data_IF_383762479742
#
_entry.id   IF_383762479742
#
_cell.length_a   1.000
_cell.length_b   1.000
_cell.length_c   1.000
_cell.angle_alpha   90.00
_cell.angle_beta   90.00
_cell.angle_gamma   90.00
#
_symmetry.space_group_name_H-M   'P 1'
#
loop_
_entity.id
_entity.type
_entity.pdbx_description
1 polymer ?
#
# COMPACT_ATOMS: atom_id res chain seq x y z
N UNK A 1 -4.49 71.21 26.37
CA UNK A 1 -3.80 69.56 26.21
C UNK A 1 -4.81 68.76 26.99
N UNK A 2 -5.50 67.57 26.36
CA UNK A 2 -5.97 66.69 26.53
C UNK A 2 -5.94 65.89 28.04
N UNK A 3 -6.09 65.16 28.94
CA UNK A 3 -7.54 64.23 28.49
C UNK A 3 -8.01 63.97 30.34
N UNK A 4 -9.56 63.67 30.42
CA UNK A 4 -10.57 63.32 31.44
C UNK A 4 -9.97 62.22 31.93
N UNK A 5 -10.71 61.89 33.09
CA UNK A 5 -10.28 60.23 33.68
C UNK A 5 -11.88 59.64 33.34
N UNK A 6 -11.25 58.52 33.22
CA UNK A 6 -12.09 57.35 33.56
C UNK A 6 -13.83 57.09 34.16
N UNK A 7 -14.77 56.21 34.00
CA UNK A 7 -15.53 56.05 33.71
C UNK A 7 -15.75 54.30 33.27
N UNK A 8 -16.03 53.33 34.17
CA UNK A 8 -16.29 52.03 34.00
C UNK A 8 -16.93 51.67 32.95
N UNK A 9 -17.07 50.51 32.49
CA UNK A 9 -18.10 49.42 32.41
C UNK A 9 -17.23 47.70 32.35
N UNK A 10 -17.48 47.14 33.64
CA UNK A 10 -17.92 45.50 33.37
C UNK A 10 -18.52 44.73 32.75
N UNK A 11 -17.86 44.30 31.33
CA UNK A 11 -18.70 42.57 30.59
C UNK A 11 -17.89 41.55 30.36
N UNK A 12 -18.82 40.78 31.69
CA UNK A 12 -18.63 39.80 31.68
C UNK A 12 -18.86 38.80 30.01
N UNK A 13 -17.88 38.03 29.63
CA UNK A 13 -18.18 36.86 28.54
C UNK A 13 -17.75 36.04 28.46
N UNK A 14 -18.79 34.75 28.55
CA UNK A 14 -18.13 32.71 29.33
C UNK A 14 -17.31 32.88 28.07
N UNK A 15 -16.80 32.55 27.49
CA UNK A 15 -15.92 31.91 26.07
C UNK A 15 -16.18 30.20 26.42
N UNK A 16 -17.52 29.55 26.62
CA UNK A 16 -16.99 27.78 26.38
C UNK A 16 -15.73 27.46 25.42
N UNK A 17 -14.65 27.38 25.80
CA UNK A 17 -13.94 26.26 24.93
C UNK A 17 -14.27 25.20 24.83
N UNK A 18 -15.18 24.36 23.56
CA UNK A 18 -14.88 23.21 23.53
C UNK A 18 -14.01 22.37 22.94
N UNK A 19 -13.31 21.69 23.61
CA UNK A 19 -12.19 21.25 23.69
C UNK A 19 -12.40 19.90 22.69
N UNK A 20 -11.93 19.86 21.20
CA UNK A 20 -12.66 18.92 19.91
C UNK A 20 -11.35 18.11 19.75
N UNK A 21 -11.25 16.92 20.73
CA UNK A 21 -10.16 15.97 20.65
C UNK A 21 -10.23 15.46 19.34
N UNK A 22 -9.53 15.94 18.39
CA UNK A 22 -8.68 15.18 17.22
C UNK A 22 -7.71 14.54 17.87
N UNK A 23 -8.28 13.26 17.59
CA UNK A 23 -7.96 12.14 17.92
C UNK A 23 -6.90 11.85 16.01
N UNK A 24 -5.90 12.40 15.96
CA UNK A 24 -4.81 12.47 15.15
C UNK A 24 -5.12 10.92 15.19
N UNK A 25 -5.32 10.20 14.22
CA UNK A 25 -5.09 8.64 14.02
C UNK A 25 -4.13 8.45 13.08
N UNK A 26 -2.75 8.31 14.61
CA UNK A 26 -1.41 8.20 13.53
C UNK A 26 -1.85 6.51 12.71
N UNK A 27 -1.69 6.76 11.46
CA UNK A 27 -1.54 6.00 10.39
C UNK A 27 0.08 4.31 10.91
N UNK A 28 -0.34 4.29 11.54
CA UNK A 28 0.98 3.36 12.15
C UNK A 28 1.11 2.66 10.68
N UNK A 29 2.31 3.37 9.94
CA UNK A 29 3.00 2.42 8.77
C UNK A 29 3.89 2.19 9.65
N UNK A 30 3.95 0.45 9.88
CA UNK A 30 4.67 -0.09 10.70
C UNK A 30 5.87 -0.09 9.98
N UNK A 31 6.92 0.62 10.99
CA UNK A 31 8.36 1.09 10.73
C UNK A 31 8.47 -0.16 9.78
N UNK A 32 9.40 0.02 8.60
CA UNK A 32 10.31 -1.03 8.58
C UNK A 32 10.94 -1.63 9.35
N UNK A 33 10.96 -2.94 9.15
CA UNK A 33 11.67 -3.89 10.58
C UNK A 33 12.87 -3.30 10.87
N UNK A 34 13.74 -2.45 9.50
CA UNK A 34 15.13 -1.88 9.80
C UNK A 34 14.68 -0.18 8.93
N UNK A 35 15.44 0.42 10.23
CA UNK A 35 15.46 1.79 9.49
C UNK A 35 16.38 2.07 8.43
N UNK A 36 16.16 2.52 6.97
CA UNK A 36 16.80 2.78 6.24
C UNK A 36 17.67 3.66 5.99
N UNK A 37 17.27 4.79 6.99
CA UNK A 37 17.84 5.81 7.62
C UNK A 37 19.27 5.52 8.00
N UNK A 38 19.41 4.25 8.56
CA UNK A 38 20.98 4.09 9.58
C UNK A 38 21.56 3.05 8.25
N UNK A 39 21.46 2.63 7.17
CA UNK A 39 22.16 2.11 6.16
C UNK A 39 23.67 3.44 5.48
N UNK A 40 23.99 2.86 4.98
CA UNK A 40 25.33 3.83 4.59
C UNK A 40 25.21 4.49 3.80
N UNK A 41 24.88 5.48 3.51
CA UNK A 41 24.68 6.04 2.25
C UNK A 41 26.02 6.55 1.07
N UNK A 42 25.71 5.91 -0.23
CA UNK A 42 26.61 6.33 -1.15
C UNK A 42 25.75 7.58 -2.55
N UNK A 43 26.81 7.80 -3.32
CA UNK A 43 26.37 8.92 -4.40
C UNK A 43 26.85 8.80 -5.33
N UNK A 44 26.16 8.79 -6.58
CA UNK A 44 27.02 8.75 -7.85
C UNK A 44 25.87 9.29 -9.13
N UNK A 45 26.11 9.46 -10.20
CA UNK A 45 25.56 9.69 -11.21
C UNK A 45 25.23 8.19 -11.63
N UNK A 46 23.67 8.30 -12.14
CA UNK A 46 22.87 7.00 -12.87
C UNK A 46 23.43 7.29 -14.46
N UNK A 47 24.22 5.72 -15.04
CA UNK A 47 24.78 5.73 -16.29
C UNK A 47 23.31 5.26 -16.73
N UNK A 48 22.93 4.08 -16.53
CA UNK A 48 21.58 3.20 -16.88
C UNK A 48 20.57 2.32 -16.29
N UNK A 49 19.53 1.69 -16.55
CA UNK A 49 18.62 0.95 -15.79
C UNK A 49 19.78 -0.40 -15.77
N UNK A 50 19.26 -1.27 -14.70
CA UNK A 50 19.51 -3.04 -15.61
C UNK A 50 18.29 -3.34 -15.19
N UNK A 51 18.07 -4.24 -16.04
CA UNK A 51 16.82 -4.95 -16.73
C UNK A 51 17.20 -6.68 -15.91
N UNK A 52 15.73 -7.10 -15.19
CA UNK A 52 15.55 -8.52 -15.24
C UNK A 52 15.20 -9.27 -16.64
N UNK A 53 15.13 -10.71 -16.91
CA UNK A 53 14.67 -11.35 -18.41
C UNK A 53 13.36 -11.09 -18.33
N UNK A 54 12.37 -10.75 -17.74
CA UNK A 54 10.68 -9.85 -18.17
C UNK A 54 11.04 -8.85 -18.65
N UNK A 55 11.70 -8.31 -18.55
CA UNK A 55 12.00 -6.30 -18.93
C UNK A 55 11.42 -5.53 -17.77
N UNK A 56 10.80 -6.04 -16.48
CA UNK A 56 11.05 -5.10 -15.01
C UNK A 56 12.32 -4.65 -14.89
N UNK A 57 12.46 -3.46 -14.37
CA UNK A 57 13.77 -2.72 -13.98
C UNK A 57 14.04 -3.16 -12.39
N UNK A 58 15.36 -3.72 -12.54
CA UNK A 58 15.76 -4.46 -10.97
C UNK A 58 17.22 -4.14 -10.56
N UNK A 59 17.42 -2.92 -10.92
CA UNK A 59 17.98 -1.60 -10.55
C UNK A 59 18.69 -0.97 -11.26
N UNK A 60 19.83 0.13 -11.12
CA UNK A 60 21.21 1.03 -11.88
C UNK A 60 22.49 0.52 -11.55
N UNK A 61 22.98 1.14 -12.85
CA UNK A 61 24.52 1.16 -12.75
C UNK A 61 24.43 2.95 -12.96
N UNK A 62 25.76 3.06 -11.88
CA UNK A 62 26.32 4.70 -11.82
C UNK A 62 27.28 4.46 -12.80
N UNK A 63 27.76 5.47 -13.14
CA UNK A 63 28.84 6.22 -13.66
C UNK A 63 30.50 5.53 -13.71
N UNK A 64 30.45 5.52 -12.28
CA UNK A 64 31.34 4.82 -11.65
C UNK A 64 31.45 3.05 -11.68
N UNK A 65 30.73 2.53 -12.78
CA UNK A 65 30.74 1.03 -12.34
C UNK A 65 29.75 0.37 -11.28
N UNK A 66 29.79 0.97 -9.94
CA UNK A 66 28.72 0.40 -9.00
C UNK A 66 27.39 0.20 -9.47
N UNK A 67 27.00 -0.97 -9.16
CA UNK A 67 25.70 -1.82 -9.53
C UNK A 67 24.55 -1.38 -8.38
N UNK A 68 23.79 -0.82 -8.53
CA UNK A 68 22.89 -0.78 -7.23
C UNK A 68 21.59 -1.46 -7.70
N UNK A 69 21.38 -2.45 -6.84
CA UNK A 69 20.33 -3.62 -7.03
C UNK A 69 18.81 -3.01 -5.79
N UNK A 70 17.47 -3.24 -6.69
CA UNK A 70 16.47 -2.35 -6.33
C UNK A 70 15.64 -3.90 -6.76
N UNK A 71 14.38 -4.78 -5.47
CA UNK A 71 13.62 -5.31 -6.52
C UNK A 71 12.80 -4.76 -7.45
N UNK A 72 12.07 -5.94 -8.26
CA UNK A 72 11.56 -5.60 -9.52
C UNK A 72 10.62 -4.83 -9.45
N UNK A 73 9.50 -5.60 -8.14
CA UNK A 73 8.30 -4.93 -7.96
C UNK A 73 8.49 -2.91 -7.82
N UNK A 74 9.71 -2.25 -7.41
CA UNK A 74 9.94 -1.35 -7.65
C UNK A 74 10.20 -0.61 -9.02
N UNK A 75 10.24 -1.20 -10.23
CA UNK A 75 10.44 -1.08 -11.54
C UNK A 75 9.78 0.14 -11.98
N UNK A 76 8.23 0.17 -12.05
CA UNK A 76 7.53 1.64 -12.21
C UNK A 76 7.89 3.01 -11.41
N UNK A 77 8.36 2.82 -9.81
CA UNK A 77 8.28 4.06 -9.17
C UNK A 77 10.21 4.41 -9.51
N UNK A 78 10.82 3.01 -9.43
CA UNK A 78 12.21 3.71 -9.77
C UNK A 78 12.02 4.67 -11.14
N UNK A 79 11.96 4.01 -12.31
CA UNK A 79 11.50 5.33 -13.85
C UNK A 79 10.91 6.31 -13.60
N UNK A 80 10.09 6.09 -12.77
CA UNK A 80 9.68 7.71 -12.36
C UNK A 80 10.34 8.44 -11.73
N UNK A 81 11.25 8.25 -10.63
CA UNK A 81 11.62 9.12 -9.95
C UNK A 81 13.41 9.39 -10.28
N UNK A 82 13.81 8.11 -10.71
CA UNK A 82 15.52 8.07 -11.30
C UNK A 82 15.60 8.27 -12.67
N UNK A 83 16.67 8.70 -13.40
CA UNK A 83 16.83 8.77 -14.83
C UNK A 83 18.25 8.49 -15.14
N UNK A 84 18.84 8.35 -15.97
CA UNK A 84 19.93 8.23 -16.73
C UNK A 84 20.75 9.62 -16.68
N UNK A 85 21.35 9.49 -16.09
CA UNK A 85 22.09 11.32 -15.87
C UNK A 85 21.79 12.56 -14.47
N UNK A 86 20.55 11.47 -13.61
CA UNK A 86 20.31 12.26 -12.45
C UNK A 86 21.57 11.87 -11.59
N UNK A 87 21.99 12.86 -10.98
CA UNK A 87 22.63 12.64 -9.27
C UNK A 87 21.70 11.66 -8.32
N UNK A 88 22.24 10.85 -7.52
CA UNK A 88 21.47 9.94 -6.40
C UNK A 88 21.91 9.67 -5.23
N UNK A 89 21.26 9.56 -4.71
CA UNK A 89 21.88 9.27 -3.15
C UNK A 89 20.86 7.72 -2.85
N UNK A 90 21.99 6.84 -2.12
CA UNK A 90 21.59 5.16 -2.46
C UNK A 90 22.03 5.00 -0.62
N UNK A 91 20.79 4.66 -0.22
CA UNK A 91 21.19 3.85 1.29
C UNK A 91 20.72 2.30 1.01
N UNK A 92 21.98 1.56 1.55
CA UNK A 92 21.80 -0.10 1.27
C UNK A 92 23.18 -0.59 1.63
N UNK A 93 23.10 -1.93 1.56
CA UNK A 93 24.39 -2.51 2.22
C UNK A 93 25.15 -2.63 0.92
N UNK A 94 26.44 -2.58 0.78
CA UNK A 94 27.42 -2.67 0.42
C UNK A 94 28.09 -4.02 0.47
N UNK A 95 28.40 -4.83 -0.84
CA UNK A 95 29.00 -5.77 -1.15
C UNK A 95 30.29 -5.30 -0.93
N UNK A 96 31.03 -6.39 0.04
CA UNK A 96 32.47 -6.50 0.04
C UNK A 96 33.45 -6.68 -0.77
N UNK A 97 32.86 -7.38 -1.77
CA UNK A 97 34.08 -7.91 -2.96
C UNK A 97 34.00 -7.36 -4.03
N UNK A 98 33.01 -6.77 -4.74
CA UNK A 98 32.60 -5.97 -6.13
C UNK A 98 31.79 -5.05 -5.54
N UNK A 99 31.77 -3.76 -6.55
CA UNK A 99 31.21 -2.23 -6.36
C UNK A 99 30.07 -3.22 -6.73
N UNK A 100 29.07 -3.16 -5.45
CA UNK A 100 27.75 -3.55 -6.18
C UNK A 100 26.76 -2.95 -4.49
N UNK A 101 25.85 -2.68 -4.43
CA UNK A 101 25.03 -1.78 -2.91
C UNK A 101 23.52 -2.49 -3.26
N UNK A 102 22.98 -3.37 -2.29
CA UNK A 102 21.95 -3.98 -2.33
C UNK A 102 20.99 -2.74 -1.78
N UNK A 103 20.15 -2.30 -1.97
CA UNK A 103 19.26 -0.76 -1.86
C UNK A 103 18.07 -0.66 -1.27
N UNK A 104 18.07 -0.04 -0.27
CA UNK A 104 16.70 -0.39 0.84
C UNK A 104 16.53 1.18 0.13
N UNK A 105 16.93 2.40 0.10
CA UNK A 105 16.14 3.42 -1.15
C UNK A 105 17.24 4.14 -1.66
N UNK A 106 16.50 4.97 -2.87
CA UNK A 106 17.34 5.93 -3.71
C UNK A 106 16.49 6.93 -3.47
N UNK A 107 17.03 8.37 -3.62
CA UNK A 107 16.49 9.54 -3.89
C UNK A 107 17.70 10.39 -4.97
N UNK A 108 16.86 10.91 -5.66
CA UNK A 108 17.10 11.63 -6.28
C UNK A 108 17.64 13.33 -6.03
N UNK A 109 19.19 13.50 -5.94
CA UNK A 109 19.64 14.62 -5.13
C UNK A 109 18.81 16.15 -5.56
N UNK A 110 18.82 16.33 -6.81
CA UNK A 110 18.21 17.14 -7.74
C UNK A 110 16.53 17.35 -7.36
N UNK A 111 15.59 16.73 -7.39
CA UNK A 111 14.33 16.47 -7.27
C UNK A 111 13.94 16.11 -6.08
N UNK A 112 14.64 15.73 -4.80
CA UNK A 112 14.03 15.04 -3.98
C UNK A 112 13.68 13.59 -3.97
N UNK A 113 12.49 13.58 -5.10
CA UNK A 113 12.16 12.17 -4.77
C UNK A 113 12.60 10.59 -4.63
N UNK A 114 11.99 10.37 -3.90
CA UNK A 114 12.86 8.63 -3.15
C UNK A 114 12.08 7.75 -3.91
N UNK A 115 12.70 6.39 -3.99
CA UNK A 115 12.44 5.09 -4.05
C UNK A 115 12.49 4.29 -2.70
N UNK A 116 11.71 3.42 -1.89
CA UNK A 116 12.14 3.08 -0.62
C UNK A 116 11.79 1.93 -0.49
N UNK A 117 12.30 0.59 -0.45
CA UNK A 117 12.11 -0.48 -0.41
C UNK A 117 11.57 -1.16 1.04
N UNK A 118 9.80 -1.39 0.88
CA UNK A 118 9.17 -1.46 2.26
C UNK A 118 9.05 -3.12 2.36
N UNK A 119 9.59 -3.83 1.53
CA UNK A 119 9.47 -5.27 1.01
C UNK A 119 8.67 -5.32 -0.11
N UNK A 120 8.39 -7.15 -0.29
CA UNK A 120 7.49 -6.88 -1.20
C UNK A 120 6.27 -6.66 -0.73
N UNK A 121 5.04 -6.34 -1.81
CA UNK A 121 3.97 -6.00 -1.15
C UNK A 121 3.44 -7.79 -0.85
N UNK A 122 2.67 -7.53 0.41
CA UNK A 122 2.63 -8.23 1.44
C UNK A 122 1.55 -9.37 0.45
N UNK A 123 2.04 -10.65 0.33
CA UNK A 123 0.71 -11.58 -0.60
C UNK A 123 0.28 -12.50 0.15
N UNK A 124 0.87 -12.37 1.95
CA UNK A 124 -0.34 -12.87 2.63
C UNK A 124 -0.79 -11.84 3.91
N UNK A 125 -1.66 -10.67 4.05
CA UNK A 125 -2.57 -11.00 5.43
C UNK A 125 -1.98 -10.26 6.67
N UNK A 126 -0.49 -10.37 6.87
CA UNK A 126 -0.19 -9.30 8.55
C UNK A 126 -1.48 -7.48 8.58
N UNK A 127 -2.35 -7.59 9.07
CA UNK A 127 -2.83 -6.69 9.32
C UNK A 127 -2.29 -5.24 8.81
N UNK A 128 -3.14 -5.08 8.07
CA UNK A 128 -3.29 -3.25 6.99
C UNK A 128 -5.17 -3.27 7.05
N UNK A 129 -5.64 -4.43 7.29
CA UNK A 129 -7.09 -4.51 7.43
C UNK A 129 -7.64 -2.66 8.28
N UNK A 130 -8.12 -2.09 7.22
CA UNK A 130 -8.77 -0.69 7.76
C UNK A 130 -10.14 -0.68 7.23
N UNK A 131 -10.79 0.06 8.16
CA UNK A 131 -12.06 0.57 8.14
C UNK A 131 -11.39 2.10 7.27
N UNK A 132 -12.59 2.35 6.52
CA UNK A 132 -12.64 3.49 5.29
C UNK A 132 -14.29 3.84 5.28
N UNK A 133 -14.49 4.85 5.49
CA UNK A 133 -15.70 5.34 5.32
C UNK A 133 -15.45 6.49 4.17
N UNK A 134 -16.65 5.97 3.36
CA UNK A 134 -16.77 7.69 2.25
C UNK A 134 -17.85 7.99 1.78
N UNK A 135 -17.63 8.95 0.50
CA UNK A 135 -19.47 8.85 -0.41
C UNK A 135 -18.42 8.39 -1.86
N UNK A 136 -19.07 7.78 -2.27
CA UNK A 136 -19.23 7.02 -3.93
C UNK A 136 -18.97 8.14 -4.72
N UNK A 137 -17.58 8.24 -5.14
CA UNK A 137 -17.87 9.20 -6.42
C UNK A 137 -18.01 8.26 -8.09
N UNK A 138 -17.95 7.26 -8.01
CA UNK A 138 -17.83 6.92 -9.39
C UNK A 138 -18.00 4.91 -9.16
N UNK A 139 -18.94 4.46 -10.10
CA UNK A 139 -18.50 2.47 -10.31
C UNK A 139 -17.78 2.24 -11.04
N UNK A 140 -16.70 1.52 -10.97
CA UNK A 140 -15.53 0.72 -11.63
C UNK A 140 -16.31 -0.46 -12.31
N UNK A 141 -15.60 -0.64 -13.57
CA UNK A 141 -16.27 -1.68 -14.66
C UNK A 141 -14.82 -2.24 -15.02
N UNK A 142 -15.18 -3.90 -15.06
CA UNK A 142 -14.54 -4.64 -15.81
C UNK A 142 -14.27 -4.54 -17.43
N UNK A 143 -13.51 -5.20 -18.03
CA UNK A 143 -13.87 -5.55 -19.37
C UNK A 143 -14.75 -6.11 -20.09
N UNK A 144 -15.97 -6.39 -19.38
CA UNK A 144 -17.36 -6.59 -19.76
C UNK A 144 -18.11 -5.92 -19.16
N UNK A 145 -18.28 -4.48 -18.95
CA UNK A 145 -18.86 -3.81 -18.29
C UNK A 145 -19.29 -4.19 -16.92
N UNK A 146 -19.16 -5.38 -16.35
CA UNK A 146 -19.48 -5.84 -14.53
C UNK A 146 -18.73 -4.88 -14.05
N UNK A 147 -19.57 -4.93 -12.96
CA UNK A 147 -19.10 -3.93 -11.48
C UNK A 147 -18.67 -4.82 -10.81
N UNK A 148 -16.76 -3.48 -10.78
CA UNK A 148 -15.78 -4.46 -9.98
C UNK A 148 -15.28 -3.89 -8.87
N UNK A 149 -15.94 -2.65 -8.50
CA UNK A 149 -15.24 -1.87 -7.67
C UNK A 149 -16.16 -0.54 -7.52
N UNK A 150 -16.02 0.83 -6.64
CA UNK A 150 -16.04 2.19 -6.61
C UNK A 150 -14.86 2.83 -6.14
N UNK A 151 -14.78 4.33 -6.66
CA UNK A 151 -13.87 5.14 -6.17
C UNK A 151 -14.59 6.14 -5.30
N UNK A 152 -13.86 6.28 -4.19
CA UNK A 152 -14.90 7.16 -3.09
C UNK A 152 -14.09 8.85 -3.59
N UNK A 153 -15.24 9.76 -3.23
CA UNK A 153 -14.56 11.35 -3.27
C UNK A 153 -13.25 11.70 -3.02
N UNK A 154 -12.50 10.79 -2.20
CA UNK A 154 -11.14 11.48 -1.85
C UNK A 154 -9.73 10.52 -3.02
N UNK A 155 -10.43 10.02 -3.76
CA UNK A 155 -10.15 9.40 -4.86
C UNK A 155 -9.30 7.59 -4.30
N UNK A 156 -9.67 7.57 -3.46
CA UNK A 156 -9.46 5.81 -3.04
C UNK A 156 -10.38 4.95 -3.59
N UNK A 157 -9.64 4.01 -4.34
CA UNK A 157 -10.27 3.12 -5.47
C UNK A 157 -10.32 1.83 -4.25
N UNK A 158 -12.04 1.16 -4.23
CA UNK A 158 -11.95 0.15 -3.83
C UNK A 158 -12.08 -0.70 -4.46
N UNK A 159 -12.09 -2.24 -4.59
CA UNK A 159 -11.65 -3.46 -4.81
C UNK A 159 -12.79 -4.33 -4.45
N UNK A 160 -13.69 -4.83 -5.51
CA UNK A 160 -14.56 -5.80 -4.85
C UNK A 160 -14.49 -6.85 -5.56
N UNK A 161 -14.26 -7.93 -5.21
CA UNK A 161 -14.36 -9.51 -5.83
C UNK A 161 -15.39 -9.49 -6.80
N UNK A 162 -15.14 -10.27 -7.87
CA UNK A 162 -16.58 -10.51 -8.85
C UNK A 162 -17.59 -10.71 -8.32
N UNK A 163 -17.84 -11.54 -7.47
CA UNK A 163 -18.81 -12.62 -7.15
C UNK A 163 -19.80 -11.73 -5.97
N UNK A 164 -19.02 -11.14 -5.19
CA UNK A 164 -19.55 -9.91 -4.19
C UNK A 164 -20.07 -8.71 -4.92
N UNK A 165 -19.10 -7.74 -5.76
CA UNK A 165 -19.89 -6.91 -6.60
C UNK A 165 -20.69 -6.86 -7.20
N UNK A 166 -21.05 -7.88 -8.03
CA UNK A 166 -22.29 -8.09 -8.19
C UNK A 166 -23.50 -8.16 -7.35
N UNK A 167 -23.67 -8.66 -6.05
CA UNK A 167 -24.62 -8.98 -5.22
C UNK A 167 -24.27 -7.46 -4.55
N UNK A 168 -23.90 -6.80 -4.06
CA UNK A 168 -23.81 -5.38 -3.61
C UNK A 168 -23.69 -4.33 -4.17
N UNK A 169 -24.03 -4.72 -5.56
CA UNK A 169 -24.21 -3.75 -6.96
C UNK A 169 -25.61 -2.43 -7.01
N UNK A 170 -26.97 -2.83 -6.00
CA UNK A 170 -27.40 -2.14 -6.31
C UNK A 170 -27.49 -0.99 -4.76
N UNK A 171 -26.19 -1.34 -4.15
CA UNK A 171 -25.89 -0.24 -3.06
C UNK A 171 -24.63 0.96 -3.59
N UNK A 172 -23.95 0.00 -4.41
CA UNK A 172 -22.46 0.52 -4.88
C UNK A 172 -23.17 1.93 -5.94
N UNK A 173 -24.60 3.29 -5.40
CA UNK A 173 -25.25 3.96 -6.62
C UNK A 173 -23.83 5.63 -5.69
N UNK A 174 -23.41 6.13 -6.89
CA UNK A 174 -22.65 7.12 -6.96
C UNK A 174 -23.74 8.42 -5.57
N UNK A 175 -23.05 8.89 -4.81
CA UNK A 175 -23.19 9.70 -4.04
C UNK A 175 -24.22 9.54 -3.13
N UNK A 176 -23.72 7.68 -2.23
CA UNK A 176 -23.90 7.62 -1.70
C UNK A 176 -22.77 7.02 -0.73
N UNK A 177 -22.88 7.46 0.93
CA UNK A 177 -21.92 7.08 1.77
C UNK A 177 -22.16 5.60 2.06
N UNK A 178 -20.68 4.96 2.52
CA UNK A 178 -20.59 3.52 2.13
C UNK A 178 -18.74 3.37 3.36
N UNK A 179 -19.08 2.22 4.02
CA UNK A 179 -17.91 1.72 4.91
C UNK A 179 -17.78 0.32 4.70
N UNK A 180 -16.21 0.13 4.25
CA UNK A 180 -15.67 -0.54 3.83
C UNK A 180 -14.55 -1.27 4.76
N UNK A 181 -14.26 -2.44 5.38
CA UNK A 181 -13.24 -2.97 5.74
C UNK A 181 -12.33 -4.06 4.82
N UNK A 182 -11.55 -3.79 5.09
CA UNK A 182 -10.31 -4.17 3.98
C UNK A 182 -8.73 -3.93 3.80
N UNK A 183 -7.95 -4.82 3.16
CA UNK A 183 -6.45 -4.57 2.91
C UNK A 183 -6.27 -3.20 2.24
N UNK A 184 -5.37 -2.28 2.71
CA UNK A 184 -5.05 -0.85 1.81
C UNK A 184 -3.52 -0.91 1.42
N UNK A 185 -3.42 -0.71 0.48
CA UNK A 185 -2.34 -0.64 -0.31
C UNK A 185 -2.55 0.92 -0.85
N UNK A 186 -1.47 1.74 -0.28
CA UNK A 186 -1.03 3.16 -0.32
C UNK A 186 0.36 3.49 -1.61
N UNK A 187 0.34 4.03 -2.41
CA UNK A 187 1.34 4.27 -2.95
C UNK A 187 1.19 5.56 -3.61
N UNK A 188 2.43 6.07 -4.39
CA UNK A 188 2.58 7.15 -5.05
C UNK A 188 1.22 7.61 -6.02
N UNK A 189 0.94 6.46 -6.46
CA UNK A 189 0.10 6.45 -7.58
C UNK A 189 -1.39 6.47 -6.96
N UNK A 190 -1.57 5.92 -6.15
CA UNK A 190 -3.22 6.37 -5.37
C UNK A 190 -3.08 5.32 -4.14
N UNK A 191 -4.60 5.28 -3.49
CA UNK A 191 -4.87 4.19 -2.78
C UNK A 191 -6.03 3.76 -3.41
N UNK A 192 -5.30 2.11 -2.77
CA UNK A 192 -6.59 0.82 -3.59
C UNK A 192 -6.79 0.20 -1.45
N UNK A 193 -7.96 -0.60 -1.85
CA UNK A 193 -8.43 -1.13 -0.83
C UNK A 193 -9.11 -2.12 -1.19
N UNK A 194 -8.10 -3.57 -0.98
CA UNK A 194 -9.13 -5.00 -1.44
C UNK A 194 -10.31 -4.81 -0.13
N UNK A 195 -11.39 -5.07 -0.65
CA UNK A 195 -12.63 -5.20 0.39
C UNK A 195 -12.61 -6.67 0.71
N UNK A 196 -12.77 -6.45 2.19
CA UNK A 196 -13.26 -7.80 2.84
C UNK A 196 -14.30 -7.52 3.56
N UNK A 197 -14.64 -6.53 3.89
CA UNK A 197 -16.30 -6.49 4.16
C UNK A 197 -16.54 -4.93 3.97
N UNK A 198 -18.08 -5.18 3.46
CA UNK A 198 -18.51 -4.13 2.81
C UNK A 198 -20.23 -3.67 3.68
N UNK A 199 -20.73 -2.12 3.71
CA UNK A 199 -22.25 -2.02 4.59
C UNK A 199 -22.11 -0.12 4.22
N UNK A 200 -23.28 -0.11 4.72
CA UNK A 200 -23.28 1.63 5.11
C UNK A 200 -23.19 2.28 5.67
N UNK A 201 -22.22 1.49 6.70
CA UNK A 201 -21.68 2.39 7.98
C UNK A 201 -20.85 1.29 8.96
N UNK A 202 -19.98 1.25 9.68
CA UNK A 202 -18.80 0.25 9.99
C UNK A 202 -19.62 -0.27 11.25
N UNK A 203 -20.70 -0.48 11.16
CA UNK A 203 -21.76 -1.14 12.47
C UNK A 203 -22.23 -2.34 12.10
N UNK A 204 -22.10 -1.78 10.51
CA UNK A 204 -23.04 -2.38 9.78
C UNK A 204 -22.34 -3.19 8.34
N UNK A 205 -21.56 -3.85 8.64
CA UNK A 205 -20.58 -4.52 7.88
C UNK A 205 -20.92 -6.08 7.65
N UNK A 206 -21.05 -6.62 6.31
CA UNK A 206 -21.43 -7.70 6.01
C UNK A 206 -19.64 -8.54 5.28
N UNK A 207 -19.02 -9.41 5.74
CA UNK A 207 -17.89 -10.20 5.16
C UNK A 207 -18.61 -10.36 3.72
N UNK A 208 -17.52 -9.74 2.70
CA UNK A 208 -17.12 -10.18 1.40
C UNK A 208 -16.71 -11.64 1.14
N UNK A 209 -17.21 -12.27 1.20
CA UNK A 209 -16.58 -14.00 1.02
C UNK A 209 -15.41 -14.12 -0.22
N UNK A 210 -14.46 -14.13 0.31
CA UNK A 210 -13.43 -13.93 -0.40
C UNK A 210 -13.51 -15.82 -1.48
N UNK A 211 -12.76 -15.99 -2.13
CA UNK A 211 -12.50 -17.24 -2.64
C UNK A 211 -11.83 -17.92 -1.57
N UNK A 212 -12.15 -19.00 -1.55
CA UNK A 212 -12.05 -19.91 -0.61
C UNK A 212 -10.48 -20.53 -0.63
N UNK A 213 -9.37 -20.02 -0.08
CA UNK A 213 -8.06 -20.39 -0.09
C UNK A 213 -7.98 -21.65 -0.66
N UNK A 214 -7.08 -22.43 -1.49
CA UNK A 214 -6.48 -23.36 -2.24
C UNK A 214 -6.82 -24.13 -0.66
N UNK A 215 -7.61 -25.12 -0.45
CA UNK A 215 -7.13 -26.56 0.46
C UNK A 215 -5.62 -26.72 0.36
N UNK A 216 -4.74 -27.11 1.25
CA UNK A 216 -3.89 -27.80 0.98
C UNK A 216 -3.49 -28.71 0.06
N UNK A 217 -2.64 -28.33 -1.22
CA UNK A 217 -2.78 -29.55 -2.36
C UNK A 217 -2.73 -30.57 -1.60
N UNK A 218 -4.20 -31.63 -1.50
CA UNK A 218 -4.00 -33.05 -1.82
C UNK A 218 -2.26 -33.64 -2.19
N UNK A 219 -1.67 -33.78 -1.46
CA UNK A 219 0.01 -34.08 -1.63
C UNK A 219 0.23 -35.32 -2.49
N UNK A 220 1.37 -35.39 -3.26
CA UNK A 220 1.25 -36.12 -4.08
C UNK A 220 2.04 -37.58 -3.50
N UNK A 221 0.70 -38.06 -3.11
CA UNK A 221 0.74 -39.83 -2.52
C UNK A 221 -0.70 -40.44 -3.00
N UNK A 222 -1.32 -40.43 -4.16
CA UNK A 222 -1.61 -42.13 -4.04
C UNK A 222 -1.31 -42.76 -5.19
N UNK A 223 -0.27 -43.10 -5.00
CA UNK A 223 0.76 -44.16 -5.77
C UNK A 223 1.57 -45.05 -4.97
N UNK A 224 1.19 -45.31 -3.58
CA UNK A 224 1.05 -46.07 -2.50
C UNK A 224 0.95 -47.49 -3.15
N UNK A 225 1.57 -48.72 -2.80
CA UNK A 225 0.77 -49.50 -3.58
C UNK A 225 -0.58 -50.37 -3.05
N UNK A 226 -1.73 -51.26 -3.73
CA UNK A 226 -2.51 -51.69 -2.95
C UNK A 226 -2.36 -52.26 -2.00
N UNK A 227 -3.52 -52.27 -0.86
CA UNK A 227 -3.08 -52.95 0.35
C UNK A 227 -3.47 -54.75 -0.09
N UNK A 228 -2.53 -55.51 0.46
CA UNK A 228 -2.18 -56.85 0.38
C UNK A 228 -4.08 -57.38 0.68
N UNK A 229 -4.30 -58.47 0.12
CA UNK A 229 -5.91 -59.16 0.35
C UNK A 229 -5.89 -59.60 1.63
N UNK A 230 -7.30 -59.68 2.08
CA UNK A 230 -7.50 -60.35 3.32
C UNK A 230 -6.48 -61.52 3.11
N UNK A 231 -6.67 -62.21 4.07
CA UNK A 231 -6.13 -63.79 4.23
C UNK A 231 -7.35 -64.69 3.93
N UNK A 232 -7.30 -66.11 3.71
CA UNK A 232 -8.30 -66.54 3.49
C UNK A 232 -9.04 -67.19 4.80
N UNK A 233 -10.20 -67.10 4.16
CA UNK A 233 -11.55 -67.57 5.43
C UNK A 233 -10.96 -69.31 5.59
N UNK A 234 -10.48 -69.33 6.52
CA UNK A 234 -10.85 -71.31 6.77
C UNK A 234 -12.05 -71.20 7.56
#
# INVERSE_FOLDING_TARGET
MKTTPIRALFWVLLATTAIGSGAAAYSQARDPMWDSSQLPESRGTVKQYTLTPRGDVDGIILTDGTEVKLPPHLSAQTVFAIRPGDQVSVRGLRARAIPLVDAASITNVTTGKSVVDNGPPDRLGANNDQTISGRIALQLHGKRGEVNGVVLDDGTTLRLPPPEAERVQDQLIQGRSISVRGNVLDTALGKVVDVRAIGASPEQMTEVRGPRPPGPADGPDRRGPPPPPPPPRG
#
